data_IF_336027389889
#
_entry.id   IF_336027389889
#
_cell.length_a   1.000
_cell.length_b   1.000
_cell.length_c   1.000
_cell.angle_alpha   90.00
_cell.angle_beta   90.00
_cell.angle_gamma   90.00
#
_symmetry.space_group_name_H-M   'P 1'
#
loop_
_entity.id
_entity.type
_entity.pdbx_description
1 polymer ?
#
# COMPACT_ATOMS: atom_id res chain seq x y z
N UNK A 1 -1.11 -35.84 -12.47
CA UNK A 1 -0.12 -34.38 -13.81
C UNK A 1 -0.75 -33.15 -13.30
N UNK A 2 0.53 -32.24 -13.03
CA UNK A 2 0.26 -30.60 -12.48
C UNK A 2 -0.37 -29.91 -13.58
N UNK A 3 -1.90 -29.07 -13.47
CA UNK A 3 -2.32 -28.00 -14.41
C UNK A 3 -1.84 -27.10 -14.98
N UNK A 4 -1.37 -26.91 -15.96
CA UNK A 4 -0.79 -25.70 -16.59
C UNK A 4 -1.57 -23.90 -15.50
N UNK A 5 -1.54 -23.32 -15.86
CA UNK A 5 -1.65 -22.38 -15.02
C UNK A 5 -1.62 -21.03 -15.90
N UNK A 6 -2.62 -20.23 -16.52
CA UNK A 6 -2.48 -19.31 -18.04
C UNK A 6 -2.70 -17.67 -17.40
N UNK A 7 -1.93 -16.78 -17.73
CA UNK A 7 -2.09 -15.15 -17.46
C UNK A 7 -3.28 -14.99 -18.67
N UNK A 8 -4.01 -15.28 -19.67
CA UNK A 8 -4.56 -14.73 -20.47
C UNK A 8 -5.99 -15.36 -20.50
N UNK A 9 -6.76 -15.03 -20.69
CA UNK A 9 -8.59 -15.91 -20.62
C UNK A 9 -8.03 -16.77 -22.69
N UNK A 10 -7.34 -16.18 -23.61
CA UNK A 10 -7.08 -16.82 -24.62
C UNK A 10 -5.61 -17.59 -24.83
N UNK A 11 -5.31 -18.25 -23.70
CA UNK A 11 -4.03 -19.09 -23.31
C UNK A 11 -3.54 -19.28 -24.04
N UNK A 12 -2.59 -17.64 -24.27
CA UNK A 12 -1.23 -17.56 -25.22
C UNK A 12 -0.37 -17.12 -24.33
N UNK A 13 -0.37 -17.10 -22.65
CA UNK A 13 0.91 -16.91 -21.63
C UNK A 13 0.35 -18.23 -21.02
N UNK A 14 1.65 -18.66 -20.50
CA UNK A 14 1.41 -19.68 -19.57
C UNK A 14 2.35 -19.20 -18.37
N UNK A 15 1.87 -20.03 -17.24
CA UNK A 15 3.07 -19.53 -15.84
C UNK A 15 3.71 -21.06 -15.11
N UNK A 16 4.45 -21.26 -15.07
CA UNK A 16 5.20 -21.96 -14.82
C UNK A 16 6.69 -21.77 -13.60
N UNK A 17 5.87 -22.12 -12.29
CA UNK A 17 7.10 -21.50 -11.35
C UNK A 17 7.12 -20.02 -11.23
N UNK A 18 6.11 -19.59 -11.40
CA UNK A 18 6.12 -18.16 -11.22
C UNK A 18 7.39 -16.98 -12.87
N UNK A 19 7.65 -18.30 -13.71
CA UNK A 19 8.22 -18.14 -14.74
C UNK A 19 7.05 -17.63 -16.12
N UNK A 20 7.34 -16.47 -16.99
CA UNK A 20 6.16 -16.44 -18.16
C UNK A 20 6.74 -17.40 -19.58
N UNK A 21 5.72 -17.61 -19.96
CA UNK A 21 6.07 -18.61 -21.16
C UNK A 21 5.20 -18.17 -21.77
N UNK A 22 5.84 -17.98 -23.55
CA UNK A 22 4.74 -18.12 -24.48
C UNK A 22 4.36 -18.32 -25.61
N UNK A 23 3.24 -19.32 -26.26
CA UNK A 23 3.30 -20.23 -27.19
C UNK A 23 4.34 -20.28 -28.24
N UNK A 24 5.05 -21.64 -28.71
CA UNK A 24 6.05 -21.71 -28.68
C UNK A 24 5.74 -22.61 -30.53
N UNK A 25 4.69 -23.56 -30.32
CA UNK A 25 4.30 -24.41 -31.46
C UNK A 25 3.11 -24.82 -30.74
N UNK A 26 2.20 -25.62 -31.87
CA UNK A 26 1.10 -26.68 -31.48
C UNK A 26 1.24 -27.52 -32.54
N UNK A 27 1.64 -28.39 -31.61
CA UNK A 27 2.08 -30.03 -32.10
C UNK A 27 0.69 -30.64 -33.25
N UNK A 28 0.28 -31.29 -34.20
CA UNK A 28 -0.91 -32.01 -34.64
C UNK A 28 -1.24 -32.89 -33.37
N UNK A 29 -1.11 -33.84 -32.36
CA UNK A 29 -1.14 -33.98 -31.93
C UNK A 29 -1.95 -33.38 -30.43
N UNK A 30 -2.25 -32.14 -30.99
CA UNK A 30 -2.85 -31.66 -29.87
C UNK A 30 -2.21 -31.04 -28.82
N UNK A 31 -0.89 -31.21 -28.22
CA UNK A 31 -0.14 -30.67 -27.50
C UNK A 31 0.37 -29.35 -28.04
N UNK A 32 1.06 -28.40 -26.88
CA UNK A 32 1.57 -27.19 -27.31
C UNK A 32 2.93 -27.00 -26.21
N UNK A 33 3.70 -26.79 -26.92
CA UNK A 33 5.21 -26.18 -26.84
C UNK A 33 5.27 -24.73 -26.36
N UNK A 34 5.50 -24.75 -24.46
CA UNK A 34 5.56 -23.46 -24.34
C UNK A 34 6.90 -23.21 -23.88
N UNK A 35 7.51 -21.69 -24.61
CA UNK A 35 8.75 -21.35 -24.32
C UNK A 35 9.12 -20.01 -23.41
N UNK A 36 10.04 -20.75 -22.20
CA UNK A 36 10.50 -19.16 -21.38
C UNK A 36 10.43 -17.87 -22.16
N UNK A 37 9.63 -16.58 -22.00
CA UNK A 37 9.60 -15.48 -22.71
C UNK A 37 10.87 -15.11 -22.81
N UNK A 38 11.96 -15.39 -21.94
CA UNK A 38 13.24 -14.46 -21.48
C UNK A 38 14.12 -14.99 -22.47
N UNK A 39 14.66 -16.05 -21.85
CA UNK A 39 15.56 -16.76 -22.53
C UNK A 39 15.67 -17.61 -23.25
N UNK A 40 14.23 -17.67 -24.01
CA UNK A 40 13.76 -18.50 -24.95
C UNK A 40 14.73 -20.45 -25.02
N UNK A 41 15.49 -20.50 -23.96
CA UNK A 41 15.77 -21.73 -24.37
C UNK A 41 14.92 -23.22 -23.44
N UNK A 42 14.27 -22.28 -22.48
CA UNK A 42 13.22 -23.55 -21.33
C UNK A 42 12.23 -23.73 -22.08
N UNK A 43 11.46 -25.00 -22.21
CA UNK A 43 10.30 -25.21 -22.97
C UNK A 43 9.43 -26.35 -21.89
N UNK A 44 8.54 -26.08 -21.92
CA UNK A 44 7.63 -27.25 -21.19
C UNK A 44 6.31 -27.55 -22.29
N UNK A 45 5.73 -28.66 -22.41
CA UNK A 45 4.73 -29.37 -22.93
C UNK A 45 3.59 -29.13 -22.70
N UNK A 46 2.41 -28.70 -22.78
CA UNK A 46 0.80 -28.95 -22.06
C UNK A 46 0.05 -29.90 -23.56
N UNK A 47 -0.69 -30.80 -22.88
CA UNK A 47 -1.47 -31.46 -23.15
C UNK A 47 -2.82 -30.80 -23.64
N UNK A 48 -3.98 -31.23 -24.58
CA UNK A 48 -5.31 -31.06 -24.88
C UNK A 48 -6.04 -30.90 -23.08
N UNK A 49 -5.81 -31.25 -22.41
CA UNK A 49 -6.27 -31.60 -21.02
C UNK A 49 -5.92 -30.36 -20.11
N UNK A 50 -4.86 -29.30 -20.56
CA UNK A 50 -4.13 -28.57 -19.83
C UNK A 50 -3.39 -29.41 -18.90
N UNK A 51 -2.86 -30.20 -18.79
CA UNK A 51 -1.82 -30.81 -17.90
C UNK A 51 -0.29 -30.39 -18.54
N UNK A 52 0.41 -30.38 -17.60
CA UNK A 52 1.63 -30.54 -18.01
C UNK A 52 2.67 -31.91 -18.10
N UNK A 53 2.87 -32.54 -19.74
CA UNK A 53 3.29 -33.74 -19.86
C UNK A 53 4.67 -33.71 -19.89
N UNK A 54 5.52 -32.75 -19.86
CA UNK A 54 6.92 -32.25 -20.36
C UNK A 54 7.14 -31.16 -19.46
N UNK A 55 8.24 -31.77 -18.31
CA UNK A 55 8.93 -30.13 -17.81
C UNK A 55 10.26 -30.23 -17.92
N UNK A 56 10.16 -28.56 -17.93
CA UNK A 56 11.67 -28.24 -18.23
C UNK A 56 12.75 -28.61 -16.87
N UNK A 57 13.38 -29.66 -17.60
CA UNK A 57 14.90 -30.22 -17.22
C UNK A 57 15.85 -29.26 -17.31
N UNK A 58 16.09 -28.22 -17.71
CA UNK A 58 17.35 -27.15 -17.79
C UNK A 58 17.00 -26.24 -16.83
N UNK A 59 18.15 -26.19 -16.19
CA UNK A 59 17.76 -24.21 -15.54
C UNK A 59 18.15 -23.36 -17.18
N UNK A 60 17.50 -22.39 -16.63
CA UNK A 60 17.40 -21.61 -17.04
C UNK A 60 18.38 -21.01 -17.40
N UNK A 61 19.40 -21.09 -19.11
CA UNK A 61 20.71 -20.99 -19.40
C UNK A 61 21.31 -19.11 -19.32
N UNK A 62 20.33 -18.18 -18.95
CA UNK A 62 20.00 -16.66 -18.49
C UNK A 62 19.82 -16.63 -17.51
N UNK A 63 19.96 -16.90 -16.29
CA UNK A 63 19.55 -16.29 -14.89
C UNK A 63 19.33 -15.11 -14.83
N UNK A 64 19.94 -14.48 -14.82
CA UNK A 64 20.17 -12.90 -15.14
C UNK A 64 19.03 -12.35 -15.88
N UNK A 65 18.46 -12.85 -17.04
CA UNK A 65 17.56 -12.53 -17.89
C UNK A 65 15.99 -13.09 -17.35
N UNK A 66 16.38 -14.24 -16.83
CA UNK A 66 14.98 -14.83 -16.42
C UNK A 66 14.74 -14.42 -14.99
N UNK A 67 13.89 -13.46 -14.88
CA UNK A 67 13.28 -12.62 -13.34
C UNK A 67 12.11 -13.37 -13.38
N UNK A 68 12.23 -14.30 -12.06
CA UNK A 68 11.33 -14.88 -11.54
C UNK A 68 10.20 -13.89 -11.22
N UNK A 69 9.13 -14.04 -11.24
CA UNK A 69 7.46 -13.08 -10.83
C UNK A 69 7.48 -13.31 -9.23
N UNK A 70 7.00 -11.77 -8.74
CA UNK A 70 6.63 -12.14 -7.08
C UNK A 70 5.20 -12.22 -7.52
N UNK A 71 4.31 -12.76 -6.16
CA UNK A 71 2.66 -13.15 -6.82
C UNK A 71 2.05 -11.69 -6.85
N UNK A 72 2.27 -10.43 -6.42
CA UNK A 72 1.78 -9.63 -6.67
C UNK A 72 1.78 -8.87 -7.89
N UNK A 73 3.50 -9.26 -8.73
CA UNK A 73 3.75 -9.07 -10.21
C UNK A 73 2.67 -10.14 -11.03
N UNK A 74 2.38 -11.38 -10.44
CA UNK A 74 1.48 -12.05 -11.33
C UNK A 74 0.07 -11.75 -11.45
N UNK A 75 -0.80 -11.66 -10.34
CA UNK A 75 -1.53 -11.09 -9.78
C UNK A 75 -1.81 -9.46 -10.58
N UNK A 76 -0.92 -8.57 -10.96
CA UNK A 76 -1.26 -7.84 -11.62
C UNK A 76 -1.23 -7.80 -13.12
N UNK A 77 -0.09 -8.97 -13.65
CA UNK A 77 -0.25 -9.37 -15.12
C UNK A 77 -1.54 -9.76 -15.74
N UNK A 78 -2.25 -10.65 -14.95
CA UNK A 78 -3.18 -11.53 -14.81
C UNK A 78 -4.67 -10.78 -15.02
N UNK A 79 -4.48 -9.87 -14.21
CA UNK A 79 -5.59 -8.45 -14.16
C UNK A 79 -5.73 -7.70 -15.74
N UNK A 80 -4.25 -7.51 -15.77
CA UNK A 80 -3.89 -6.81 -17.09
C UNK A 80 -4.20 -7.15 -18.07
N UNK A 81 -4.16 -8.33 -18.45
CA UNK A 81 -4.25 -9.69 -19.70
C UNK A 81 -6.03 -9.71 -19.51
N UNK A 82 -6.48 -10.15 -18.48
CA UNK A 82 -8.47 -9.96 -18.75
C UNK A 82 -8.76 -8.44 -18.88
N UNK A 83 -8.24 -7.29 -18.68
CA UNK A 83 -8.23 -6.24 -18.72
C UNK A 83 -8.59 -6.14 -20.70
N UNK A 84 -7.18 -6.44 -20.76
CA UNK A 84 -6.70 -6.49 -22.76
C UNK A 84 -8.06 -7.39 -23.47
N UNK A 85 -8.01 -8.65 -22.62
CA UNK A 85 -9.06 -9.45 -23.34
C UNK A 85 -10.58 -8.40 -23.52
N UNK A 86 -11.14 -8.15 -22.55
CA UNK A 86 -12.58 -7.50 -22.23
C UNK A 86 -12.18 -6.18 -23.16
N UNK A 87 -11.48 -5.86 -22.83
CA UNK A 87 -11.67 -4.56 -23.92
C UNK A 87 -11.55 -4.28 -25.41
N UNK A 88 -11.03 -5.81 -25.82
CA UNK A 88 -10.77 -6.31 -27.22
C UNK A 88 -11.91 -7.30 -27.58
N UNK A 89 -13.19 -7.65 -26.83
CA UNK A 89 -14.09 -8.10 -27.07
C UNK A 89 -15.38 -7.59 -26.68
N UNK A 90 -15.70 -7.02 -25.74
CA UNK A 90 -16.69 -6.27 -25.53
C UNK A 90 -17.39 -4.97 -25.87
N UNK A 91 -18.17 -4.75 -26.47
CA UNK A 91 -18.56 -3.15 -27.10
C UNK A 91 -18.90 -2.31 -26.33
N UNK A 92 -19.46 -3.30 -25.80
CA UNK A 92 -20.24 -1.93 -24.15
C UNK A 92 -18.95 -1.60 -23.47
N UNK A 93 -17.58 -2.14 -23.45
CA UNK A 93 -16.83 -1.85 -22.14
C UNK A 93 -16.47 -0.50 -22.44
N UNK A 94 -16.76 -0.05 -20.48
CA UNK A 94 -16.23 0.92 -20.26
C UNK A 94 -14.78 0.85 -19.74
N UNK A 95 -13.56 1.67 -20.00
CA UNK A 95 -12.65 1.02 -19.78
C UNK A 95 -11.76 1.68 -18.83
N UNK A 96 -12.04 2.90 -18.14
CA UNK A 96 -12.22 3.94 -17.14
C UNK A 96 -13.01 3.40 -15.69
N UNK A 97 -14.18 2.73 -16.30
CA UNK A 97 -14.53 2.10 -15.05
C UNK A 97 -14.05 0.31 -14.77
N UNK A 98 -13.84 -0.25 -15.89
CA UNK A 98 -13.31 -1.52 -15.14
C UNK A 98 -11.59 -1.69 -14.76
N UNK A 99 -10.79 -0.65 -15.57
CA UNK A 99 -9.36 -0.65 -14.90
C UNK A 99 -9.32 -0.35 -13.51
N UNK A 100 -10.49 0.74 -13.57
CA UNK A 100 -10.59 1.70 -11.79
C UNK A 100 -11.21 0.13 -10.75
N UNK A 101 -11.63 -0.61 -11.34
CA UNK A 101 -12.28 -1.54 -10.74
C UNK A 101 -11.10 -2.79 -10.16
N UNK A 102 -10.39 -3.45 -11.31
CA UNK A 102 -9.36 -4.28 -11.71
C UNK A 102 -8.11 -4.04 -10.38
N UNK A 103 -8.13 -2.17 -10.59
CA UNK A 103 -6.88 -1.93 -9.36
C UNK A 103 -7.30 -1.56 -8.30
N UNK A 104 -8.23 -1.42 -8.13
CA UNK A 104 -9.04 -1.44 -6.56
C UNK A 104 -8.96 -2.94 -5.91
N UNK A 105 -9.67 -3.72 -6.51
CA UNK A 105 -9.59 -5.47 -6.33
C UNK A 105 -8.07 -5.49 -5.88
N UNK A 106 -6.87 -5.43 -6.49
CA UNK A 106 -5.77 -5.84 -6.56
C UNK A 106 -4.84 -4.88 -5.33
N UNK A 107 -5.27 -3.80 -5.15
CA UNK A 107 -4.64 -3.05 -3.85
C UNK A 107 -5.68 -3.84 -2.67
N UNK A 108 -6.85 -4.22 -2.76
CA UNK A 108 -7.17 -4.53 -1.30
C UNK A 108 -6.55 -5.47 -0.73
N UNK A 109 -5.67 -6.80 -1.91
CA UNK A 109 -5.30 -7.69 -1.96
C UNK A 109 -3.69 -7.84 -1.14
N UNK A 110 -3.71 -6.42 -2.01
CA UNK A 110 -1.30 -6.13 -1.51
C UNK A 110 -1.21 -4.93 -1.25
N UNK A 111 -0.07 -4.20 -1.12
CA UNK A 111 0.55 -2.97 -0.89
C UNK A 111 0.37 -2.39 -2.06
N UNK A 112 -0.33 -1.47 -1.78
CA UNK A 112 -0.50 -0.29 -3.11
C UNK A 112 0.79 -0.04 -3.52
N UNK A 113 1.66 0.63 -3.24
CA UNK A 113 3.05 0.79 -3.80
C UNK A 113 3.71 -0.48 -4.54
N UNK A 114 3.81 -2.10 -4.04
CA UNK A 114 4.05 -2.62 -4.87
C UNK A 114 3.17 -3.01 -6.28
N UNK A 115 1.67 -3.00 -6.35
CA UNK A 115 0.52 -3.05 -7.13
C UNK A 115 1.19 -1.95 -8.20
N UNK A 116 1.49 -0.15 -7.38
CA UNK A 116 1.48 1.00 -8.42
C UNK A 116 3.36 0.46 -9.17
N UNK A 117 4.24 -0.53 -9.01
CA UNK A 117 5.04 -0.94 -9.56
C UNK A 117 5.07 -1.95 -10.92
N UNK A 118 3.75 -2.59 -10.66
CA UNK A 118 3.42 -3.77 -11.38
C UNK A 118 2.27 -3.90 -12.61
N UNK A 119 1.23 -2.60 -12.07
CA UNK A 119 0.48 -2.68 -13.19
C UNK A 119 0.26 -1.84 -13.95
N UNK A 120 0.27 -1.45 -15.16
CA UNK A 120 0.54 -0.48 -15.76
C UNK A 120 -0.58 1.23 -15.77
N UNK A 121 0.05 1.89 -15.41
CA UNK A 121 -0.60 3.45 -15.35
C UNK A 121 -1.64 3.24 -15.95
N UNK A 122 -3.51 3.98 -15.61
CA UNK A 122 -4.26 3.90 -16.89
C UNK A 122 -3.95 3.99 -18.36
N UNK A 123 -3.17 5.67 -18.53
CA UNK A 123 -2.66 5.60 -19.89
C UNK A 123 -1.90 5.09 -20.93
N UNK A 124 -1.21 4.26 -20.29
CA UNK A 124 -0.06 3.17 -20.59
C UNK A 124 -0.68 2.05 -21.28
N UNK A 125 -2.16 1.43 -20.04
CA UNK A 125 -2.60 0.53 -20.52
C UNK A 125 -3.80 0.68 -21.33
N UNK A 126 -4.40 1.98 -21.20
CA UNK A 126 -5.64 2.21 -22.06
C UNK A 126 -4.95 2.56 -23.81
N UNK A 127 -3.66 3.01 -23.97
CA UNK A 127 -2.90 2.93 -25.34
C UNK A 127 -2.37 1.96 -25.76
N UNK A 128 -2.46 0.76 -25.06
CA UNK A 128 -1.85 -0.70 -25.31
C UNK A 128 -3.05 -1.53 -25.98
N UNK A 129 -4.71 -1.20 -24.82
CA UNK A 129 -5.76 -2.00 -25.14
C UNK A 129 -5.95 -1.47 -26.60
N UNK A 130 -5.89 0.20 -26.82
CA UNK A 130 -6.32 0.55 -28.11
C UNK A 130 -5.97 0.11 -29.31
N UNK A 131 -4.68 -0.22 -29.12
CA UNK A 131 -3.90 -1.43 -30.40
C UNK A 131 -4.39 -2.54 -30.64
N UNK A 132 -5.44 -3.18 -29.48
CA UNK A 132 -5.63 -4.41 -29.70
C UNK A 132 -6.92 -4.47 -29.95
N UNK A 133 -7.79 -3.50 -29.86
CA UNK A 133 -9.34 -3.43 -30.59
C UNK A 133 -9.13 -2.67 -32.00
N UNK A 134 -7.97 -1.97 -31.86
CA UNK A 134 -7.95 -1.77 -33.85
C UNK A 134 -7.34 -2.70 -34.60
N UNK A 135 -6.30 -3.74 -33.92
CA UNK A 135 -6.41 -5.30 -34.63
C UNK A 135 -7.48 -6.29 -35.05
N UNK A 136 -8.28 -6.19 -33.85
CA UNK A 136 -9.76 -6.72 -33.88
C UNK A 136 -10.68 -6.04 -34.77
N UNK A 137 -10.44 -4.62 -35.78
CA UNK A 137 -11.78 -4.16 -36.42
C UNK A 137 -13.03 -3.77 -35.66
N UNK A 138 -13.21 -3.31 -34.02
CA UNK A 138 -13.62 -3.26 -32.83
C UNK A 138 -13.78 -1.58 -33.21
N UNK A 139 -14.66 -0.82 -34.19
CA UNK A 139 -15.22 0.38 -34.20
C UNK A 139 -15.18 0.82 -32.56
N UNK A 140 -14.68 2.51 -31.81
CA UNK A 140 -15.11 2.83 -30.87
C UNK A 140 -16.14 2.96 -31.20
N UNK A 141 -17.69 2.91 -30.00
CA UNK A 141 -18.49 4.05 -29.91
C UNK A 141 -18.22 5.49 -29.60
N UNK A 142 -18.11 6.08 -30.61
CA UNK A 142 -17.99 8.01 -30.27
C UNK A 142 -18.52 7.83 -29.17
N UNK A 143 -17.12 8.76 -27.98
CA UNK A 143 -17.76 8.97 -27.03
C UNK A 143 -18.23 9.73 -26.54
N UNK A 144 -19.57 10.65 -26.51
CA UNK A 144 -19.82 11.92 -26.20
C UNK A 144 -18.85 12.79 -25.06
N UNK A 145 -18.46 13.60 -25.75
CA UNK A 145 -17.43 14.65 -25.54
C UNK A 145 -17.68 15.00 -23.77
N UNK A 146 -18.92 15.13 -23.91
CA UNK A 146 -19.66 16.00 -22.73
C UNK A 146 -19.21 15.43 -21.23
N UNK A 147 -18.65 13.86 -21.06
CA UNK A 147 -18.72 13.07 -19.86
C UNK A 147 -16.84 13.08 -19.60
N UNK A 148 -15.92 14.34 -20.41
CA UNK A 148 -14.56 14.81 -20.08
C UNK A 148 -14.66 15.68 -19.20
N UNK A 149 -15.86 15.37 -17.56
CA UNK A 149 -15.44 16.25 -16.51
C UNK A 149 -14.01 15.15 -16.06
N UNK A 150 -12.95 15.97 -16.08
CA UNK A 150 -11.86 15.27 -16.31
C UNK A 150 -11.23 13.91 -15.29
N UNK A 151 -11.33 12.69 -15.61
CA UNK A 151 -10.48 11.71 -15.26
C UNK A 151 -9.15 12.18 -14.19
N UNK A 152 -8.55 13.16 -14.68
CA UNK A 152 -7.80 13.47 -13.42
C UNK A 152 -8.06 14.32 -12.90
N UNK A 153 -9.49 15.25 -12.47
CA UNK A 153 -10.45 15.38 -11.11
C UNK A 153 -10.15 14.73 -10.37
N UNK A 154 -11.00 13.49 -11.12
CA UNK A 154 -11.64 11.88 -10.50
C UNK A 154 -10.38 11.14 -9.84
N UNK A 155 -9.25 11.48 -10.51
CA UNK A 155 -8.03 10.25 -10.04
C UNK A 155 -7.43 11.24 -8.57
N UNK A 156 -7.38 12.80 -8.91
CA UNK A 156 -6.78 13.71 -7.95
C UNK A 156 -7.66 13.36 -6.71
N UNK A 157 -9.25 13.98 -7.04
CA UNK A 157 -9.97 13.47 -5.89
C UNK A 157 -9.91 12.04 -4.90
N UNK A 158 -10.22 11.48 -5.42
CA UNK A 158 -9.45 10.04 -4.91
C UNK A 158 -7.93 9.81 -4.57
N UNK A 159 -7.10 10.53 -5.08
CA UNK A 159 -5.58 10.16 -4.43
C UNK A 159 -5.30 11.30 -3.03
N UNK A 160 -6.41 12.17 -3.58
CA UNK A 160 -6.61 13.35 -2.20
C UNK A 160 -7.29 12.86 -1.04
N UNK A 161 -8.46 12.12 -1.46
CA UNK A 161 -9.21 11.28 -0.42
C UNK A 161 -8.16 9.94 0.02
N UNK A 162 -7.72 9.35 -0.93
CA UNK A 162 -6.75 8.95 -0.46
C UNK A 162 -5.22 9.24 0.86
N UNK A 163 -4.88 10.34 0.46
CA UNK A 163 -3.76 10.83 1.00
C UNK A 163 -4.65 11.63 2.58
N UNK A 164 -5.91 11.78 2.62
CA UNK A 164 -6.69 11.68 3.75
C UNK A 164 -7.29 10.54 4.43
N UNK A 165 -6.86 9.70 3.71
CA UNK A 165 -7.63 8.60 5.06
C UNK A 165 -6.20 7.81 5.26
N UNK A 166 -4.77 8.16 4.91
CA UNK A 166 -4.09 7.15 5.56
C UNK A 166 -3.34 7.41 6.72
N UNK A 167 -3.37 6.87 7.61
CA UNK A 167 -2.62 7.35 8.76
C UNK A 167 -1.30 7.50 8.87
N UNK A 168 -0.54 8.46 9.45
CA UNK A 168 0.64 9.14 8.92
C UNK A 168 1.12 8.79 10.24
N UNK A 169 2.36 8.39 10.18
CA UNK A 169 3.66 8.79 11.62
C UNK A 169 4.24 9.10 11.32
N UNK A 170 5.08 10.35 11.83
CA UNK A 170 6.58 11.01 11.58
C UNK A 170 7.71 11.15 12.77
N UNK A 171 8.47 10.46 12.98
CA UNK A 171 9.57 11.64 13.70
C UNK A 171 10.27 12.32 13.48
N UNK A 172 9.99 13.56 14.34
CA UNK A 172 10.42 14.72 14.10
C UNK A 172 11.55 15.07 14.77
N UNK A 173 12.46 15.53 14.30
CA UNK A 173 14.01 16.26 15.03
C UNK A 173 13.33 17.77 15.03
N UNK A 174 13.00 18.00 16.01
CA UNK A 174 13.01 19.77 16.29
C UNK A 174 14.36 20.17 17.36
N UNK A 175 14.50 21.46 16.90
CA UNK A 175 15.52 22.09 17.55
C UNK A 175 17.04 21.06 17.36
N UNK A 176 17.13 20.18 16.62
CA UNK A 176 18.85 20.18 16.24
C UNK A 176 18.70 18.91 17.36
N UNK A 177 18.11 18.90 17.81
CA UNK A 177 18.78 17.50 19.29
C UNK A 177 17.48 16.78 20.05
N UNK A 178 16.33 16.73 19.62
CA UNK A 178 15.07 16.39 20.38
C UNK A 178 13.89 15.63 19.56
N UNK A 179 13.99 14.51 19.94
CA UNK A 179 12.55 13.84 18.82
C UNK A 179 11.60 13.64 19.48
N UNK A 180 10.44 14.23 18.59
CA UNK A 180 8.88 14.43 18.97
C UNK A 180 8.03 13.34 17.47
N UNK A 181 6.96 12.73 18.24
CA UNK A 181 6.30 12.56 17.20
C UNK A 181 5.59 12.87 16.77
N UNK A 182 4.53 13.26 15.35
CA UNK A 182 3.53 13.62 14.69
C UNK A 182 2.72 12.89 14.09
N UNK A 183 0.90 12.75 14.22
CA UNK A 183 0.42 11.79 13.69
C UNK A 183 -0.62 12.47 13.16
N UNK A 184 -1.40 12.04 12.20
CA UNK A 184 -2.79 11.90 12.22
C UNK A 184 -3.75 10.93 13.17
N UNK A 185 -3.31 9.82 13.49
CA UNK A 185 -3.76 8.95 13.89
C UNK A 185 -4.74 9.97 15.38
N UNK A 186 -6.43 9.21 15.26
CA UNK A 186 -7.24 9.74 16.53
C UNK A 186 -7.10 8.76 17.18
N UNK A 187 -6.58 8.86 18.47
CA UNK A 187 -7.02 7.71 19.49
C UNK A 187 -7.91 8.30 20.54
N UNK A 188 -9.01 8.76 20.00
CA UNK A 188 -9.96 9.31 20.96
C UNK A 188 -11.24 8.62 20.61
N UNK A 189 -11.59 7.86 19.34
CA UNK A 189 -12.41 7.07 18.91
C UNK A 189 -12.37 6.14 19.26
N UNK A 190 -13.21 5.78 20.48
CA UNK A 190 -13.55 4.57 21.12
C UNK A 190 -14.39 3.35 20.08
N UNK A 191 -13.76 2.52 19.73
CA UNK A 191 -14.52 1.32 18.82
C UNK A 191 -15.75 1.03 19.09
N UNK A 192 -16.11 1.34 20.48
CA UNK A 192 -17.48 0.65 20.59
C UNK A 192 -18.70 0.85 19.72
N UNK A 193 -18.70 2.21 18.97
CA UNK A 193 -19.80 2.58 18.25
C UNK A 193 -19.41 2.74 16.55
N UNK A 194 -18.76 1.46 15.95
CA UNK A 194 -18.53 1.84 14.59
C UNK A 194 -19.91 1.35 13.65
N UNK A 195 -20.56 2.50 13.51
CA UNK A 195 -21.42 2.28 12.70
C UNK A 195 -20.58 3.01 11.06
N UNK A 196 -19.90 1.73 10.36
CA UNK A 196 -18.76 1.71 9.87
C UNK A 196 -19.09 2.62 8.10
N UNK A 197 -20.23 3.23 8.11
CA UNK A 197 -20.74 3.93 6.90
C UNK A 197 -21.58 5.55 7.66
N UNK A 198 -20.75 5.98 8.90
CA UNK A 198 -20.76 7.31 9.42
C UNK A 198 -19.33 8.25 9.51
N UNK A 199 -18.99 8.33 8.33
CA UNK A 199 -17.70 8.94 8.60
C UNK A 199 -18.10 10.76 7.94
N UNK A 200 -19.31 10.95 8.84
CA UNK A 200 -19.49 12.20 9.00
C UNK A 200 -18.80 13.06 9.44
N UNK A 201 -17.54 14.01 8.02
CA UNK A 201 -17.23 14.65 7.89
C UNK A 201 -17.65 16.06 9.17
N UNK A 202 -16.64 16.30 9.85
CA UNK A 202 -16.12 17.43 10.32
C UNK A 202 -14.68 17.16 9.65
N UNK A 203 -15.00 18.66 8.75
CA UNK A 203 -13.89 18.61 7.07
C UNK A 203 -12.55 18.67 8.08
N UNK A 204 -12.17 18.66 9.08
CA UNK A 204 -11.30 19.12 9.88
C UNK A 204 -10.13 18.38 10.51
N UNK A 205 -9.24 17.56 9.72
CA UNK A 205 -8.15 16.08 9.99
C UNK A 205 -7.37 17.32 11.03
N UNK A 206 -7.63 16.59 12.32
CA UNK A 206 -6.40 16.46 13.51
C UNK A 206 -4.98 15.97 13.41
N UNK A 207 -4.05 16.99 13.89
CA UNK A 207 -3.18 16.18 14.25
C UNK A 207 -2.29 16.47 15.50
N UNK A 208 -1.50 15.54 16.30
CA UNK A 208 -1.23 15.25 17.49
C UNK A 208 0.19 14.89 17.70
N UNK A 209 0.43 16.09 18.38
CA UNK A 209 2.30 15.76 18.82
C UNK A 209 2.51 14.79 19.95
N UNK A 210 3.52 14.19 20.26
CA UNK A 210 3.37 13.43 21.19
C UNK A 210 5.03 13.51 21.40
N UNK A 211 4.84 14.48 22.78
CA UNK A 211 6.25 15.09 23.13
C UNK A 211 6.94 14.82 24.35
N UNK A 212 7.84 13.63 24.67
CA UNK A 212 8.23 13.46 26.28
C UNK A 212 8.53 14.05 27.03
N UNK A 213 9.18 15.30 26.31
CA UNK A 213 9.47 16.55 27.57
C UNK A 213 8.08 17.23 27.61
N UNK A 214 7.15 17.38 26.91
CA UNK A 214 5.71 17.94 26.80
C UNK A 214 5.86 19.63 26.73
N UNK A 215 6.56 19.86 26.32
CA UNK A 215 7.63 21.11 25.52
C UNK A 215 6.61 21.51 24.58
N UNK A 216 5.43 22.71 24.57
CA UNK A 216 4.65 23.53 23.76
C UNK A 216 5.21 23.76 22.74
N UNK A 217 7.07 24.54 23.32
CA UNK A 217 7.37 25.06 21.87
C UNK A 217 8.31 23.97 20.86
N UNK A 218 7.99 22.92 21.35
CA UNK A 218 8.28 21.50 20.01
C UNK A 218 7.41 21.55 19.40
N UNK A 219 6.16 21.64 20.34
CA UNK A 219 5.05 21.31 19.44
C UNK A 219 4.32 22.43 18.18
N UNK A 220 4.75 23.64 18.11
CA UNK A 220 4.96 25.01 17.91
C UNK A 220 5.86 25.05 16.21
N UNK A 221 6.96 24.48 16.74
CA UNK A 221 7.86 24.07 15.60
C UNK A 221 7.45 22.68 15.08
N UNK A 222 6.51 21.90 15.33
CA UNK A 222 6.04 20.96 14.57
C UNK A 222 4.97 21.12 13.59
N UNK A 223 4.60 22.44 14.40
CA UNK A 223 2.92 23.22 13.24
C UNK A 223 3.70 23.59 12.04
N UNK A 224 4.75 24.45 12.24
CA UNK A 224 5.56 25.29 11.16
C UNK A 224 6.45 23.86 10.06
N UNK A 225 6.75 23.00 10.90
CA UNK A 225 6.94 22.08 10.14
C UNK A 225 5.52 21.44 9.25
N UNK A 226 4.48 20.87 9.71
CA UNK A 226 3.40 20.16 9.36
C UNK A 226 2.78 21.46 8.27
N UNK A 227 2.63 22.72 8.49
CA UNK A 227 2.35 23.61 7.23
C UNK A 227 2.99 23.59 6.13
N UNK A 228 4.77 23.54 5.98
CA UNK A 228 5.71 23.06 5.47
C UNK A 228 5.02 22.38 4.45
N UNK A 229 4.99 20.90 4.74
CA UNK A 229 4.92 19.42 4.16
C UNK A 229 3.43 19.32 3.66
N UNK A 230 2.67 20.55 4.06
CA UNK A 230 1.21 20.80 3.69
C UNK A 230 0.81 21.92 3.49
N UNK A 231 1.30 23.17 3.18
CA UNK A 231 1.10 24.20 2.83
C UNK A 231 -0.82 24.44 2.49
N UNK A 232 -1.09 23.63 1.34
CA UNK A 232 -2.68 23.64 1.48
C UNK A 232 -3.86 23.49 2.78
N UNK A 233 -2.93 22.90 3.68
CA UNK A 233 -3.55 22.43 5.21
C UNK A 233 -3.26 23.28 6.04
N UNK A 234 -3.52 24.57 5.96
CA UNK A 234 -2.83 25.60 6.69
C UNK A 234 -4.32 26.01 7.92
N UNK A 235 -5.01 25.43 7.99
CA UNK A 235 -6.81 25.74 9.12
C UNK A 235 -6.27 23.93 9.26
N UNK A 236 -5.58 23.13 9.15
CA UNK A 236 -5.60 21.65 10.14
C UNK A 236 -4.88 22.50 11.75
N UNK A 237 -5.64 21.49 12.94
CA UNK A 237 -5.33 21.90 13.94
C UNK A 237 -3.67 20.68 14.38
N UNK A 238 -2.64 21.85 14.90
CA UNK A 238 -1.61 20.58 15.30
C UNK A 238 -1.51 20.85 17.23
N UNK A 239 -2.76 19.67 17.63
CA UNK A 239 -2.37 19.53 18.89
C UNK A 239 -1.45 18.37 19.79
N UNK A 240 -1.20 19.47 21.17
CA UNK A 240 0.03 18.58 22.23
C UNK A 240 -0.79 17.47 22.85
N UNK A 241 -0.23 16.19 23.00
CA UNK A 241 -1.11 15.13 23.88
C UNK A 241 0.02 15.04 24.96
N UNK A 242 -0.96 15.10 26.18
CA UNK A 242 -0.10 14.96 27.33
C UNK A 242 0.24 13.64 27.53
N UNK A 243 1.44 12.78 27.36
CA UNK A 243 1.97 12.02 27.52
C UNK A 243 2.29 11.61 28.75
N UNK A 244 3.75 10.02 29.33
CA UNK A 244 4.46 10.23 30.27
C UNK A 244 5.61 11.27 29.63
N UNK A 245 5.93 11.59 30.91
CA UNK A 245 7.30 11.92 30.30
C UNK A 245 8.83 11.20 30.46
N UNK A 246 9.86 11.92 29.95
CA UNK A 246 10.78 11.57 29.88
C UNK A 246 11.79 11.40 31.31
N UNK A 247 12.47 10.60 31.73
CA UNK A 247 13.66 10.61 33.07
C UNK A 247 14.62 11.21 32.16
N UNK A 248 15.51 12.29 32.37
CA UNK A 248 16.70 12.46 31.31
C UNK A 248 16.63 13.24 30.21
N UNK A 249 17.58 13.36 29.21
CA UNK A 249 17.68 14.30 28.20
C UNK A 249 17.77 13.01 27.10
N UNK A 250 18.32 12.07 27.15
CA UNK A 250 18.65 10.92 25.95
C UNK A 250 17.67 10.14 25.54
N UNK A 251 16.50 9.81 26.17
CA UNK A 251 15.58 8.73 25.76
C UNK A 251 14.10 9.50 24.40
N UNK A 252 14.23 10.54 24.11
CA UNK A 252 12.92 11.23 23.16
C UNK A 252 13.04 10.29 22.09
N UNK A 253 14.27 9.85 21.60
CA UNK A 253 14.21 9.22 20.17
C UNK A 253 13.18 7.52 20.51
N UNK A 254 13.29 7.34 22.12
CA UNK A 254 12.91 5.54 22.78
C UNK A 254 11.26 6.39 22.53
N UNK A 255 10.96 7.28 22.80
CA UNK A 255 9.74 8.09 23.35
C UNK A 255 8.85 7.35 22.23
N UNK A 256 9.54 8.29 20.90
CA UNK A 256 8.91 8.58 19.71
C UNK A 256 8.55 7.06 19.06
N UNK A 257 9.76 6.27 19.19
CA UNK A 257 9.47 4.67 18.87
C UNK A 257 7.82 4.19 19.63
N UNK A 258 8.11 4.31 21.10
CA UNK A 258 7.26 3.36 21.53
C UNK A 258 6.33 4.04 21.53
N UNK A 259 5.70 5.24 21.25
CA UNK A 259 4.43 6.39 21.00
C UNK A 259 3.84 5.42 19.58
N UNK A 260 4.84 5.82 18.22
CA UNK A 260 4.27 5.08 17.26
C UNK A 260 4.15 3.43 17.42
N UNK A 261 4.80 2.42 17.61
CA UNK A 261 4.62 1.47 17.77
C UNK A 261 2.87 0.83 19.20
N UNK A 262 2.48 2.26 19.80
CA UNK A 262 1.37 2.05 20.89
C UNK A 262 0.51 2.33 19.74
N UNK A 263 0.67 3.18 19.15
CA UNK A 263 -0.71 3.70 17.75
C UNK A 263 -0.82 2.85 17.15
N UNK A 264 -0.17 2.29 16.04
CA UNK A 264 0.03 0.92 15.32
C UNK A 264 -1.01 -0.53 16.00
N UNK A 265 -0.82 -0.45 17.63
CA UNK A 265 -1.49 -1.06 18.05
C UNK A 265 -3.16 -0.97 18.60
N UNK A 266 -3.34 0.47 18.15
CA UNK A 266 -4.65 0.92 18.53
C UNK A 266 -4.20 1.42 19.88
N UNK A 267 -3.75 1.81 20.95
CA UNK A 267 -3.12 2.06 22.51
C UNK A 267 -3.37 3.45 22.17
N UNK A 268 -3.67 4.07 22.58
CA UNK A 268 -3.49 5.86 23.19
C UNK A 268 -2.27 5.95 24.81
N UNK A 269 -0.66 6.50 23.77
CA UNK A 269 0.07 6.67 24.66
C UNK A 269 0.01 7.63 25.77
N UNK A 270 -1.42 8.12 25.85
CA UNK A 270 -1.71 9.09 26.72
C UNK A 270 -2.06 8.23 27.83
N UNK A 271 -2.34 6.88 28.00
CA UNK A 271 -2.97 6.51 29.35
C UNK A 271 -2.28 5.18 29.21
N UNK A 272 -0.57 5.30 29.40
CA UNK A 272 0.44 4.36 29.58
C UNK A 272 1.43 4.99 30.37
N UNK A 273 2.01 4.75 31.06
CA UNK A 273 3.61 4.56 31.48
C UNK A 273 4.69 3.57 31.15
N UNK A 274 5.73 4.23 30.90
CA UNK A 274 6.65 3.11 30.03
C UNK A 274 7.53 3.11 30.47
N UNK A 275 8.19 2.04 30.52
CA UNK A 275 9.63 1.59 31.76
C UNK A 275 10.61 2.28 30.43
N UNK A 276 11.34 3.18 30.92
CA UNK A 276 12.32 3.86 30.49
C UNK A 276 13.80 2.69 30.22
N UNK A 277 14.00 2.18 31.15
CA UNK A 277 14.73 0.87 31.43
C UNK A 277 14.74 -0.18 30.62
N UNK A 278 13.60 -0.81 30.32
CA UNK A 278 13.13 -1.59 28.97
C UNK A 278 13.21 -1.38 28.11
N UNK A 279 12.89 -0.66 27.56
CA UNK A 279 12.86 0.58 26.15
C UNK A 279 14.28 0.08 25.98
N UNK A 280 15.62 1.09 26.57
CA UNK A 280 16.49 0.92 26.39
C UNK A 280 17.05 -0.70 25.67
N UNK A 281 16.78 -1.28 27.04
CA UNK A 281 17.41 -2.82 26.57
C UNK A 281 16.48 -3.57 25.36
N UNK A 282 15.66 -3.53 24.93
CA UNK A 282 14.83 -3.96 24.28
C UNK A 282 15.50 -2.91 22.81
N UNK A 283 15.94 -1.87 22.55
CA UNK A 283 16.17 -1.49 21.71
C UNK A 283 17.59 -1.42 21.15
N UNK A 284 18.37 -2.01 22.53
CA UNK A 284 19.69 -2.38 22.23
C UNK A 284 19.97 -3.92 21.84
N UNK A 285 18.91 -4.54 22.21
CA UNK A 285 18.30 -5.97 22.00
C UNK A 285 18.31 -5.90 19.90
N UNK A 286 17.35 -5.08 19.56
CA UNK A 286 16.90 -4.51 18.44
C UNK A 286 18.07 -4.11 17.57
N UNK A 287 19.18 -3.05 17.78
CA UNK A 287 20.15 -3.12 17.47
C UNK A 287 21.35 -4.41 17.36
N UNK A 288 21.49 -5.18 17.52
CA UNK A 288 22.38 -6.00 17.61
C UNK A 288 21.56 -7.11 16.51
N UNK A 289 20.29 -7.48 16.77
CA UNK A 289 19.43 -8.50 16.28
C UNK A 289 18.53 -8.49 15.09
N UNK A 290 18.03 -7.07 14.95
CA UNK A 290 17.14 -6.47 13.80
C UNK A 290 16.19 -6.76 14.08
N UNK A 291 15.27 -7.15 15.51
CA UNK A 291 14.12 -7.77 15.30
C UNK A 291 13.82 -6.69 17.04
N UNK A 292 12.59 -5.76 16.45
CA UNK A 292 12.06 -4.71 17.44
C UNK A 292 11.04 -5.64 18.30
N UNK A 293 11.24 -5.78 19.78
CA UNK A 293 10.21 -5.83 20.73
C UNK A 293 8.81 -4.95 20.84
N UNK A 294 7.55 -5.73 21.46
CA UNK A 294 6.70 -4.50 21.78
C UNK A 294 7.51 -3.71 23.13
N UNK A 295 7.66 -2.31 23.68
CA UNK A 295 8.02 -2.21 24.67
C UNK A 295 7.18 -1.95 26.00
N UNK A 296 7.13 -2.73 27.14
CA UNK A 296 6.15 -2.74 28.55
C UNK A 296 6.13 -1.19 28.85
N UNK A 297 4.68 -1.39 28.77
CA UNK A 297 3.71 -0.34 29.45
C UNK A 297 2.76 -0.79 30.08
N UNK A 298 2.96 0.21 31.16
CA UNK A 298 1.09 -0.15 31.98
C UNK A 298 0.06 0.77 32.10
N UNK A 299 -0.65 0.59 31.84
CA UNK A 299 -1.79 1.18 31.61
C UNK A 299 -2.42 1.83 32.84
N UNK A 300 -2.74 3.63 32.87
CA UNK A 300 -2.53 4.28 33.89
C UNK A 300 -4.22 3.93 34.66
N UNK A 301 -4.32 3.80 35.59
CA UNK A 301 -6.11 3.71 36.17
C UNK A 301 -6.76 4.88 35.35
N UNK A 302 -8.43 4.10 36.00
CA UNK A 302 -8.92 5.45 35.79
C UNK A 302 -9.44 6.57 36.54
N UNK A 303 -8.48 6.70 37.46
CA UNK A 303 -8.37 8.19 37.99
C UNK A 303 -7.19 8.69 37.37
N UNK A 304 -6.19 8.32 37.24
CA UNK A 304 -5.27 8.46 36.37
C UNK A 304 -5.63 9.34 35.13
N UNK A 305 -6.06 8.57 33.97
CA UNK A 305 -6.37 9.04 32.82
C UNK A 305 -7.17 10.50 33.17
N UNK A 306 -8.40 10.32 33.63
CA UNK A 306 -9.03 11.35 34.09
C UNK A 306 -8.30 13.06 34.45
N UNK A 307 -6.91 12.54 34.97
CA UNK A 307 -6.41 13.64 35.20
C UNK A 307 -5.75 14.16 34.20
N UNK A 308 -5.39 13.25 32.79
CA UNK A 308 -4.21 13.81 31.66
C UNK A 308 -5.22 14.07 30.46
N UNK A 309 -6.13 13.59 30.33
CA UNK A 309 -7.28 13.84 29.40
C UNK A 309 -7.64 15.43 28.75
N UNK A 310 -6.41 16.30 29.09
CA UNK A 310 -6.58 17.89 29.03
C UNK A 310 -5.87 17.67 27.14
N UNK A 311 -6.16 17.97 26.36
CA UNK A 311 -5.60 17.65 24.87
C UNK A 311 -5.95 19.74 25.07
N UNK A 312 -4.15 20.17 25.04
CA UNK A 312 -4.04 21.76 24.81
C UNK A 312 -4.45 22.06 23.47
N UNK A 313 -5.76 22.75 23.50
CA UNK A 313 -6.34 23.23 22.10
C UNK A 313 -5.23 24.80 21.63
N UNK A 314 -4.79 24.61 20.40
CA UNK A 314 -4.26 26.24 19.92
C UNK A 314 -5.24 26.57 18.48
#
# INVERSE_FOLDING_TARGET
MEKAEYLDPKRTLLVYKNFKYNVHKRNENGTIRWRCESCKSVSLTVDSEDRIIRKPEEIHRKPKECKKMCQVELECMMQYEILKYEFGTDTKFSFANRYSELLSETQAKYDPKLVSEFFPSEAKARSACSEIREKNNIKEAKVTKELEITDKQKFIQINQVKELILDKIYALNVKNSHWILLTNINHTFNTESVDMFNWGATGQQEWYVYDSMKNETNCQAASQVFRLMYPEKSWEKVNLVHVESQTGKNDCGLFVIAYAQMLTYSKDPAFFKINQASMREKYNFFSKYGYLEEFESLELNKKEKKRKSVIVRW
#
